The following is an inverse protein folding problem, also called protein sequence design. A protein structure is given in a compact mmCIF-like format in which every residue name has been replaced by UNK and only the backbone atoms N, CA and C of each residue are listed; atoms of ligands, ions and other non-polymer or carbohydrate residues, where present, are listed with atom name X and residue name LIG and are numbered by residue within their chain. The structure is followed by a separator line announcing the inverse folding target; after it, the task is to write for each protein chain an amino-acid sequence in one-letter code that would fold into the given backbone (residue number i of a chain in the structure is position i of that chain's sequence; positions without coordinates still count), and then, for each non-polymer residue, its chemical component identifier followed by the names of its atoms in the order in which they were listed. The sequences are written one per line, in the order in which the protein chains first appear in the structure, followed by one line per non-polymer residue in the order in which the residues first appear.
data_IF_080998683516
#
_entry.id   IF_080998683516
#
_cell.length_a   1.000
_cell.length_b   1.000
_cell.length_c   1.000
_cell.angle_alpha   90.00
_cell.angle_beta   90.00
_cell.angle_gamma   90.00
#
_symmetry.space_group_name_H-M   'P 1'
#
loop_
_entity.id
_entity.type
_entity.pdbx_description
1 polymer ?
#
# COMPACT_ATOMS: atom_id res chain seq x y z
N UNK A 1 -5.53 -7.81 24.73
CA UNK A 1 -5.27 -6.57 24.70
C UNK A 1 -5.46 -4.96 24.28
N UNK A 2 -5.46 -4.15 25.00
CA UNK A 2 -6.11 -3.02 24.29
C UNK A 2 -5.01 -2.01 22.88
N UNK A 3 -5.33 -2.33 21.94
CA UNK A 3 -4.68 -1.79 20.70
C UNK A 3 -5.42 -0.87 20.12
N UNK A 4 -4.83 0.73 19.96
CA UNK A 4 -5.12 1.79 19.43
C UNK A 4 -4.74 1.71 18.11
N UNK A 5 -5.09 2.19 16.97
CA UNK A 5 -5.14 2.44 15.69
C UNK A 5 -5.59 3.85 15.67
N UNK A 6 -4.26 4.36 14.93
CA UNK A 6 -4.10 5.87 14.63
C UNK A 6 -3.63 6.32 13.40
N UNK A 7 -4.81 5.85 12.60
CA UNK A 7 -4.43 6.08 11.20
C UNK A 7 -5.92 7.39 10.53
N UNK A 8 -5.02 7.98 9.45
CA UNK A 8 -5.95 8.99 9.06
C UNK A 8 -6.87 8.91 7.85
N UNK A 9 -6.89 7.58 7.27
CA UNK A 9 -7.65 6.90 6.50
C UNK A 9 -8.17 5.51 7.11
N UNK A 10 -9.26 5.43 7.06
CA UNK A 10 -9.89 3.99 7.33
C UNK A 10 -11.79 3.75 7.14
N UNK A 11 -12.06 2.33 7.03
CA UNK A 11 -13.52 2.45 6.69
C UNK A 11 -14.60 3.32 6.72
N UNK A 12 -15.54 3.57 5.75
CA UNK A 12 -15.95 2.81 4.13
C UNK A 12 -15.11 3.38 3.02
N UNK A 13 -13.78 4.34 3.26
CA UNK A 13 -13.03 4.49 1.97
C UNK A 13 -12.47 2.84 1.67
N UNK A 14 -12.44 2.78 0.02
CA UNK A 14 -12.79 1.41 -0.49
C UNK A 14 -11.01 1.53 -1.31
N UNK A 15 -10.05 2.19 -0.68
CA UNK A 15 -9.20 2.19 -1.15
C UNK A 15 -7.73 2.92 -0.70
N UNK A 16 -6.52 2.63 -0.84
CA UNK A 16 -5.41 3.71 0.01
C UNK A 16 -5.04 2.72 1.12
N UNK A 17 -4.60 3.38 1.69
CA UNK A 17 -4.20 2.24 3.29
C UNK A 17 -5.88 2.07 4.11
N UNK A 18 -7.18 2.27 3.79
CA UNK A 18 -8.28 2.39 4.33
C UNK A 18 -8.57 0.76 4.59
N UNK A 19 -8.82 0.09 3.62
CA UNK A 19 -9.24 -1.61 3.79
C UNK A 19 -8.12 -2.30 4.54
N UNK A 20 -6.99 -2.25 4.21
CA UNK A 20 -5.73 -2.22 5.02
C UNK A 20 -5.92 -2.60 6.70
N UNK A 21 -6.09 -1.46 6.98
CA UNK A 21 -6.18 -0.93 8.06
C UNK A 21 -7.60 -1.10 8.80
N UNK A 22 -8.71 -1.63 8.51
CA UNK A 22 -9.88 -2.05 8.18
C UNK A 22 -9.90 -3.33 8.53
N UNK A 23 -9.11 -4.13 7.91
CA UNK A 23 -8.80 -5.95 8.03
C UNK A 23 -7.95 -6.25 9.09
N UNK A 24 -7.27 -5.01 9.04
CA UNK A 24 -6.15 -5.49 9.95
C UNK A 24 -7.05 -5.10 12.19
N UNK A 25 -7.75 -3.93 11.91
CA UNK A 25 -8.61 -3.88 13.06
C UNK A 25 -9.33 -5.00 13.21
N UNK A 26 -10.24 -5.49 12.53
CA UNK A 26 -11.30 -6.55 12.28
C UNK A 26 -10.66 -7.44 12.49
N UNK A 27 -9.61 -8.20 12.28
CA UNK A 27 -8.75 -9.31 12.81
C UNK A 27 -8.55 -9.25 13.89
N UNK A 28 -7.58 -8.72 14.09
CA UNK A 28 -7.38 -8.38 15.70
C UNK A 28 -8.49 -8.59 17.02
N UNK A 29 -9.74 -7.67 16.06
CA UNK A 29 -10.67 -8.28 17.38
C UNK A 29 -11.21 -9.42 17.03
N UNK A 30 -11.15 -10.28 16.32
CA UNK A 30 -11.50 -11.87 16.18
C UNK A 30 -10.35 -12.62 16.67
N UNK A 31 -9.10 -12.12 17.28
CA UNK A 31 -8.04 -12.94 17.90
C UNK A 31 -8.25 -12.56 19.01
N UNK A 32 -9.59 -12.00 19.52
CA UNK A 32 -9.41 -11.41 20.91
C UNK A 32 -8.92 -9.98 21.52
N UNK A 33 -8.62 -9.38 20.80
CA UNK A 33 -8.28 -8.01 21.22
C UNK A 33 -8.85 -7.08 21.03
N UNK A 34 -8.96 -5.55 22.42
CA UNK A 34 -9.98 -5.08 22.37
C UNK A 34 -9.25 -3.59 21.51
N UNK A 35 -10.11 -3.20 19.76
CA UNK A 35 -9.44 -2.46 18.97
C UNK A 35 -10.22 -1.13 18.72
N UNK A 36 -9.38 0.06 19.29
CA UNK A 36 -9.85 1.46 18.94
C UNK A 36 -9.29 2.08 17.68
N UNK A 37 -9.61 2.97 16.76
CA UNK A 37 -9.49 3.35 15.89
C UNK A 37 -9.55 5.00 15.83
N UNK A 38 -8.74 5.60 16.03
CA UNK A 38 -9.20 6.73 15.64
C UNK A 38 -8.69 7.34 14.18
N UNK A 39 -9.56 7.85 13.45
CA UNK A 39 -9.58 8.25 12.21
C UNK A 39 -10.28 10.12 11.61
N UNK A 40 -10.05 9.91 10.31
CA UNK A 40 -10.69 10.96 9.54
C UNK A 40 -11.82 10.88 9.29
N UNK A 41 -12.94 11.91 9.33
CA UNK A 41 -14.10 11.84 8.75
C UNK A 41 -14.21 10.92 6.93
N UNK A 42 -14.64 10.23 6.43
CA UNK A 42 -14.24 9.43 5.01
C UNK A 42 -14.47 10.62 4.13
N UNK A 43 -13.54 10.76 2.96
CA UNK A 43 -13.42 11.83 2.26
C UNK A 43 -12.69 10.85 0.63
N UNK A 44 -11.66 10.11 0.72
CA UNK A 44 -11.78 9.45 -0.03
C UNK A 44 -12.37 8.66 -1.44
N UNK A 45 -12.63 8.34 -2.55
CA UNK A 45 -11.01 9.07 -3.09
C UNK A 45 -12.01 10.49 -3.87
N UNK A 46 -12.83 11.08 -3.55
CA UNK A 46 -13.40 11.88 -4.26
C UNK A 46 -12.94 13.18 -3.48
N UNK A 47 -12.27 13.55 -2.50
CA UNK A 47 -11.91 14.32 -1.90
C UNK A 47 -12.86 15.22 -1.24
N UNK A 48 -14.22 14.50 -0.81
CA UNK A 48 -15.25 15.59 -0.03
C UNK A 48 -15.74 14.45 1.39
N UNK A 49 -16.15 14.77 1.91
CA UNK A 49 -16.86 14.27 2.99
C UNK A 49 -18.11 13.55 2.93
N UNK A 50 -18.28 12.62 3.51
CA UNK A 50 -19.37 11.74 2.51
C UNK A 50 -20.75 12.29 3.65
N UNK A 51 -21.92 12.40 2.54
CA UNK A 51 -22.81 12.92 3.07
C UNK A 51 -23.32 12.82 4.80
N UNK A 52 -23.07 11.25 4.80
CA UNK A 52 -23.41 10.97 6.59
C UNK A 52 -22.93 11.66 7.54
N UNK A 53 -21.18 11.88 7.07
CA UNK A 53 -20.55 12.71 8.21
C UNK A 53 -20.23 14.77 7.84
N UNK A 54 -21.17 14.69 6.74
CA UNK A 54 -20.86 16.26 6.39
C UNK A 54 -21.74 16.84 7.62
N UNK A 55 -20.97 18.19 8.21
CA UNK A 55 -21.34 18.98 9.04
C UNK A 55 -20.93 18.63 10.78
N UNK A 56 -20.40 17.63 10.57
CA UNK A 56 -19.81 16.78 12.07
C UNK A 56 -19.04 16.94 12.36
N UNK A 57 -17.98 17.53 13.80
CA UNK A 57 -16.91 17.41 14.21
C UNK A 57 -16.25 15.85 14.78
N UNK A 58 -17.36 15.23 15.28
CA UNK A 58 -16.76 13.88 16.07
C UNK A 58 -17.75 13.14 15.59
N UNK A 59 -17.52 11.55 15.50
CA UNK A 59 -18.23 10.63 14.94
C UNK A 59 -17.60 9.76 15.56
N UNK A 60 -18.45 8.68 16.72
CA UNK A 60 -17.98 7.72 17.64
C UNK A 60 -19.28 6.36 17.23
N UNK A 61 -18.56 5.79 16.30
CA UNK A 61 -19.23 4.45 16.05
C UNK A 61 -18.39 2.59 16.50
N UNK A 62 -19.45 2.14 16.63
CA UNK A 62 -18.71 0.60 16.46
C UNK A 62 -19.06 -0.22 15.63
N UNK A 63 -18.35 -0.42 14.72
CA UNK A 63 -18.38 -1.62 13.84
C UNK A 63 -17.56 -2.95 13.43
N UNK A 64 -18.42 -4.42 13.57
CA UNK A 64 -17.44 -5.50 13.91
C UNK A 64 -16.78 -5.93 14.59
N UNK A 65 -16.89 -5.37 16.11
CA UNK A 65 -16.24 -5.04 17.04
C UNK A 65 -14.95 -4.15 17.35
N UNK A 66 -14.64 -3.17 16.07
CA UNK A 66 -14.04 -2.04 16.68
C UNK A 66 -14.77 -0.77 16.54
N UNK A 67 -13.87 -0.11 17.71
CA UNK A 67 -14.59 1.27 18.36
C UNK A 67 -13.73 2.25 17.27
N UNK A 68 -14.62 2.84 16.73
CA UNK A 68 -14.01 3.90 15.35
C UNK A 68 -14.49 5.72 16.42
N UNK A 69 -13.51 6.22 16.37
CA UNK A 69 -13.75 7.72 16.61
C UNK A 69 -12.86 8.42 15.76
N UNK A 70 -14.09 8.97 15.12
CA UNK A 70 -13.61 9.99 13.87
C UNK A 70 -13.71 11.46 13.81
N UNK A 71 -12.72 12.00 13.57
CA UNK A 71 -12.11 13.33 13.80
C UNK A 71 -12.56 14.23 12.71
N UNK A 72 -12.80 15.81 12.54
CA UNK A 72 -12.92 16.85 11.22
C UNK A 72 -11.63 16.50 10.83
N UNK A 73 -11.64 16.98 9.18
CA UNK A 73 -10.28 17.50 8.73
C UNK A 73 -11.00 18.42 7.55
N UNK A 74 -10.28 19.13 7.42
CA UNK A 74 -9.99 20.05 6.36
C UNK A 74 -10.04 19.76 5.02
N UNK A 75 -11.08 19.63 3.85
CA UNK A 75 -10.80 19.09 3.00
C UNK A 75 -10.92 19.93 1.28
N UNK A 76 -10.76 20.01 0.55
CA UNK A 76 -10.52 20.87 -0.47
C UNK A 76 -10.43 19.84 -1.68
N UNK A 77 -11.51 19.38 -2.78
CA UNK A 77 -11.62 18.90 -4.08
C UNK A 77 -10.01 19.33 -4.48
N UNK A 78 -9.60 20.38 -4.95
CA UNK A 78 -8.47 20.15 -5.44
C UNK A 78 -7.36 20.98 -4.79
N UNK A 79 -6.87 20.18 -3.83
CA UNK A 79 -5.49 21.02 -2.99
C UNK A 79 -4.29 21.45 -3.54
N UNK A 80 -3.74 22.39 -3.29
CA UNK A 80 -2.45 22.87 -3.41
C UNK A 80 -1.51 22.01 -2.40
N UNK A 81 -0.49 22.19 -2.52
CA UNK A 81 0.50 21.96 -1.28
C UNK A 81 -0.08 22.61 0.47
N UNK A 82 -0.05 23.62 0.37
CA UNK A 82 -0.77 24.59 1.80
C UNK A 82 -2.25 23.68 2.16
N UNK A 83 -2.82 23.44 1.43
CA UNK A 83 -3.92 22.44 1.84
C UNK A 83 -3.65 21.27 1.95
N UNK A 84 -2.85 20.59 1.42
CA UNK A 84 -2.63 19.11 2.16
C UNK A 84 -2.24 19.59 3.68
N UNK A 85 -0.93 20.68 3.57
CA UNK A 85 -0.37 20.77 5.23
C UNK A 85 -1.88 21.28 6.23
N UNK A 86 -2.64 22.23 5.83
CA UNK A 86 -3.99 22.35 6.28
C UNK A 86 -4.73 21.34 6.87
N UNK A 87 -5.24 20.33 5.56
CA UNK A 87 -5.55 19.14 6.06
C UNK A 87 -5.54 18.35 7.15
N UNK A 88 -3.87 17.92 7.35
CA UNK A 88 -3.00 17.15 7.96
C UNK A 88 -3.05 17.73 9.21
N UNK A 89 -2.69 18.77 9.59
CA UNK A 89 -3.01 19.44 10.97
C UNK A 89 -4.25 19.92 11.24
N UNK A 90 -5.05 20.20 10.76
CA UNK A 90 -6.93 19.98 11.04
C UNK A 90 -6.84 18.89 12.01
N UNK A 91 -6.62 17.67 11.08
CA UNK A 91 -6.31 16.18 11.81
C UNK A 91 -5.96 15.95 12.86
N UNK A 92 -4.99 16.13 12.88
CA UNK A 92 -3.97 16.08 14.46
C UNK A 92 -4.57 17.50 15.53
N UNK A 93 -5.15 18.45 15.04
CA UNK A 93 -5.35 18.87 16.36
C UNK A 93 -7.28 18.33 16.74
N UNK A 94 -7.78 18.31 15.76
CA UNK A 94 -9.43 17.39 15.78
C UNK A 94 -9.48 16.29 16.36
N UNK A 95 -8.36 15.56 16.57
CA UNK A 95 -8.05 14.27 16.67
C UNK A 95 -7.72 13.76 18.37
N UNK A 96 -6.68 14.97 18.97
CA UNK A 96 -6.14 14.87 19.98
C UNK A 96 -7.36 15.09 21.26
N UNK A 97 -8.61 15.36 21.08
CA UNK A 97 -9.53 15.29 22.36
C UNK A 97 -9.76 13.46 22.47
N UNK A 98 -10.10 12.77 20.83
CA UNK A 98 -10.41 11.70 20.51
C UNK A 98 -9.79 10.92 21.47
N UNK A 99 -8.36 10.92 22.42
CA UNK A 99 -6.99 10.13 22.69
C UNK A 99 -7.64 9.64 24.18
N UNK A 100 -8.17 10.50 25.09
CA UNK A 100 -8.68 10.84 26.05
C UNK A 100 -9.93 9.98 26.44
N UNK A 101 -10.55 10.17 24.98
CA UNK A 101 -12.03 9.23 25.12
C UNK A 101 -11.24 7.47 24.80
N UNK A 102 -11.71 6.54 26.29
CA UNK A 102 -11.68 5.01 26.04
C UNK A 102 -10.48 4.74 26.95
N UNK A 103 -10.56 3.64 26.70
CA UNK A 103 -9.34 2.67 27.90
C UNK A 103 -7.69 3.20 27.37
N UNK A 104 -6.64 3.17 28.23
CA UNK A 104 -5.61 2.79 27.85
C UNK A 104 -5.14 2.10 26.85
N UNK A 105 -4.72 2.15 26.28
CA UNK A 105 -4.18 1.22 25.00
C UNK A 105 -2.33 0.35 25.60
N UNK A 106 -1.98 -0.76 25.28
CA UNK A 106 -1.38 -1.44 25.32
C UNK A 106 -0.33 -0.98 25.02
N UNK A 107 -0.71 -0.50 23.36
CA UNK A 107 0.01 -0.55 21.99
C UNK A 107 -0.54 0.54 21.10
N UNK A 108 0.36 1.29 20.70
CA UNK A 108 -0.24 2.68 19.31
C UNK A 108 0.46 2.11 18.52
N UNK A 109 -0.82 1.56 17.24
CA UNK A 109 -0.09 1.81 15.62
C UNK A 109 -0.26 2.70 15.38
N UNK A 110 0.44 3.50 14.78
CA UNK A 110 0.30 5.19 13.24
C UNK A 110 0.83 4.59 12.17
N UNK A 111 -0.16 4.95 11.35
CA UNK A 111 0.70 4.90 9.91
C UNK A 111 0.74 5.82 9.18
N UNK A 112 1.91 5.97 8.66
CA UNK A 112 2.66 7.16 7.78
C UNK A 112 2.56 7.04 6.36
N UNK A 113 2.10 8.12 5.37
CA UNK A 113 1.36 8.97 5.86
C UNK A 113 0.14 9.30 6.65
N UNK A 114 -0.46 10.27 7.09
CA UNK A 114 0.35 11.61 7.01
C UNK A 114 1.30 11.91 8.31
N UNK A 115 2.79 12.29 7.89
CA UNK A 115 3.60 12.33 8.94
C UNK A 115 3.54 13.09 10.17
N UNK A 116 2.48 14.47 10.14
CA UNK A 116 2.06 15.26 11.40
C UNK A 116 1.48 14.17 12.39
N UNK A 117 0.86 13.16 12.19
CA UNK A 117 0.46 11.97 12.94
C UNK A 117 1.15 11.93 13.97
N UNK A 118 2.42 11.57 13.80
CA UNK A 118 3.60 11.57 15.01
C UNK A 118 3.60 12.27 15.95
N UNK A 119 3.23 13.48 15.77
CA UNK A 119 3.27 13.94 16.56
C UNK A 119 2.19 14.06 18.13
N UNK A 120 0.82 14.18 17.56
CA UNK A 120 0.03 13.49 18.85
C UNK A 120 0.39 11.78 19.11
N UNK A 121 0.59 11.25 18.48
CA UNK A 121 0.91 9.57 18.64
C UNK A 121 1.80 9.74 19.32
N UNK A 122 3.20 10.23 19.82
CA UNK A 122 4.12 10.04 20.39
C UNK A 122 3.93 10.95 21.78
N UNK A 123 3.01 11.93 21.89
CA UNK A 123 2.87 12.63 22.86
C UNK A 123 1.53 11.22 23.67
N UNK A 124 0.68 10.69 22.83
CA UNK A 124 -0.36 9.60 23.74
C UNK A 124 0.83 8.72 23.95
N UNK A 125 1.58 7.89 23.16
CA UNK A 125 2.66 7.11 23.65
C UNK A 125 3.70 7.24 25.12
N UNK A 126 4.04 8.56 25.40
CA UNK A 126 4.50 9.19 26.42
C UNK A 126 3.59 9.13 27.47
N UNK A 127 2.06 9.84 27.44
CA UNK A 127 1.02 9.73 28.51
C UNK A 127 0.72 8.45 29.13
N UNK A 128 0.29 7.48 27.99
CA UNK A 128 -0.02 6.45 28.61
C UNK A 128 1.23 5.56 28.56
N UNK A 129 2.17 6.11 29.21
CA UNK A 129 3.49 5.10 29.23
C UNK A 129 3.13 3.66 27.98
N UNK A 130 3.13 3.91 26.95
CA UNK A 130 2.52 2.62 26.08
C UNK A 130 3.53 3.00 24.68
N UNK A 131 4.00 1.70 24.20
CA UNK A 131 4.83 1.49 22.73
C UNK A 131 4.25 2.06 21.66
N UNK A 132 5.02 2.86 20.89
CA UNK A 132 4.47 3.08 19.70
C UNK A 132 5.14 2.36 18.56
N UNK A 133 4.25 1.80 17.64
CA UNK A 133 4.47 1.10 16.08
C UNK A 133 4.23 2.18 14.93
N UNK A 134 5.00 2.80 14.38
CA UNK A 134 5.15 3.59 13.38
C UNK A 134 5.14 2.48 12.17
N UNK A 135 4.28 2.61 11.38
CA UNK A 135 3.74 1.66 10.26
C UNK A 135 4.13 2.57 9.39
N UNK A 136 5.24 2.46 8.20
CA UNK A 136 5.46 3.51 7.13
C UNK A 136 5.00 2.37 5.76
N UNK A 137 4.45 3.34 5.51
CA UNK A 137 3.20 2.98 4.14
C UNK A 137 3.96 3.69 2.81
N UNK A 138 4.60 5.18 3.10
CA UNK A 138 5.32 5.67 2.02
C UNK A 138 6.79 5.97 2.98
N UNK A 139 7.77 6.28 2.16
CA UNK A 139 9.31 7.28 2.82
C UNK A 139 8.74 8.91 1.89
N UNK A 140 8.14 9.17 2.84
CA UNK A 140 8.20 11.30 2.94
C UNK A 140 9.39 11.39 3.60
N UNK A 141 9.81 12.69 3.40
CA UNK A 141 9.64 13.61 1.93
C UNK A 141 10.43 12.62 0.82
N UNK A 142 11.14 11.65 0.80
CA UNK A 142 11.84 11.63 -0.16
C UNK A 142 11.07 11.40 -1.60
N UNK A 143 10.09 10.41 -0.92
CA UNK A 143 9.00 10.19 -2.43
C UNK A 143 8.93 11.46 -3.04
N UNK A 144 8.16 12.35 -2.91
CA UNK A 144 7.67 13.41 -3.24
C UNK A 144 8.78 14.28 -3.73
N UNK A 145 10.07 14.45 -3.26
CA UNK A 145 11.42 15.12 -3.91
C UNK A 145 11.73 14.17 -5.18
N UNK A 146 12.08 12.85 -5.24
CA UNK A 146 11.97 12.29 -6.21
C UNK A 146 11.15 12.56 -7.31
N UNK A 147 10.03 12.30 -7.17
CA UNK A 147 9.00 12.56 -8.14
C UNK A 147 8.93 14.15 -8.95
N UNK A 148 9.41 15.19 -8.08
CA UNK A 148 9.51 16.74 -8.44
C UNK A 148 8.42 17.36 -7.78
N UNK A 149 7.01 16.82 -6.92
CA UNK A 149 5.76 17.24 -6.16
C UNK A 149 6.76 18.41 -5.27
N UNK A 150 7.86 17.79 -4.61
CA UNK A 150 8.26 18.98 -3.38
C UNK A 150 9.88 19.66 -3.96
N UNK A 151 9.59 20.85 -4.27
CA UNK A 151 11.01 21.60 -4.50
C UNK A 151 11.07 22.42 -3.68
N UNK A 152 10.33 22.95 -2.81
CA UNK A 152 10.84 24.36 -1.76
C UNK A 152 11.99 23.24 -0.55
N UNK A 153 13.24 23.59 -0.45
CA UNK A 153 14.18 23.71 0.26
C UNK A 153 14.23 23.37 1.75
N UNK A 154 13.09 24.92 2.61
CA UNK A 154 12.96 24.34 3.53
C UNK A 154 11.74 23.64 3.71
N UNK A 155 10.79 23.33 3.02
CA UNK A 155 9.70 22.44 3.48
C UNK A 155 10.70 21.22 3.35
N UNK A 156 11.22 20.09 2.34
CA UNK A 156 12.15 19.15 2.75
C UNK A 156 13.04 19.35 3.97
N UNK A 157 13.67 20.18 4.09
CA UNK A 157 14.25 20.03 5.85
C UNK A 157 13.47 20.11 6.93
N UNK A 158 12.12 20.58 7.01
CA UNK A 158 10.98 20.45 7.92
C UNK A 158 10.69 19.29 8.06
N UNK A 159 10.47 18.48 6.69
CA UNK A 159 9.77 17.38 7.00
C UNK A 159 10.95 16.50 6.97
N UNK A 160 11.67 16.54 6.71
CA UNK A 160 13.25 15.75 6.82
C UNK A 160 13.61 15.52 8.19
N UNK A 161 13.18 16.78 8.93
CA UNK A 161 13.76 16.89 10.54
C UNK A 161 12.05 16.09 11.59
N UNK A 162 10.82 16.30 10.94
CA UNK A 162 10.01 15.73 11.30
C UNK A 162 9.91 13.88 10.98
N UNK A 163 10.22 13.05 10.03
CA UNK A 163 10.64 11.97 9.81
C UNK A 163 11.74 11.53 10.65
N UNK A 164 12.65 12.00 10.62
CA UNK A 164 13.96 11.95 11.74
C UNK A 164 12.98 11.74 13.10
N UNK A 165 12.58 12.78 13.41
CA UNK A 165 11.76 12.85 14.87
C UNK A 165 10.87 11.64 14.99
N UNK A 166 10.06 11.39 13.94
CA UNK A 166 9.47 10.17 14.04
C UNK A 166 9.56 8.82 14.35
N UNK A 167 10.90 8.42 13.39
CA UNK A 167 11.77 7.42 13.52
C UNK A 167 12.49 7.25 15.05
N UNK A 168 12.86 8.63 15.88
CA UNK A 168 13.24 8.29 17.19
C UNK A 168 11.78 8.38 17.97
N UNK A 169 11.43 8.62 17.62
CA UNK A 169 10.08 8.40 19.02
C UNK A 169 9.42 7.03 18.93
N UNK A 170 9.28 6.59 17.78
CA UNK A 170 8.84 5.19 17.45
C UNK A 170 9.83 4.32 18.59
N UNK A 171 8.64 3.58 19.57
CA UNK A 171 9.75 2.25 19.20
C UNK A 171 9.88 1.02 18.62
N UNK A 172 9.12 0.75 17.68
CA UNK A 172 9.45 -0.11 16.20
C UNK A 172 8.51 0.88 15.01
N UNK A 173 9.57 0.20 14.31
CA UNK A 173 8.89 0.77 13.21
C UNK A 173 8.61 -0.45 11.95
N UNK A 174 7.11 -0.46 11.26
CA UNK A 174 6.94 -1.90 10.58
C UNK A 174 6.99 -1.03 9.39
N UNK A 175 7.57 -1.65 8.46
CA UNK A 175 7.88 -1.14 7.13
C UNK A 175 7.13 -2.22 6.05
N UNK A 176 6.66 -1.93 4.81
CA UNK A 176 6.15 -2.90 3.73
C UNK A 176 6.92 -3.99 2.80
N UNK A 177 8.30 -3.31 3.17
CA UNK A 177 9.02 -3.79 2.00
C UNK A 177 10.26 -4.05 2.72
N UNK A 178 11.34 -4.84 2.10
CA UNK A 178 12.89 -4.71 2.49
C UNK A 178 13.79 -3.65 2.10
N UNK A 179 13.51 -3.20 0.89
CA UNK A 179 14.12 -1.77 0.25
C UNK A 179 13.50 -0.51 1.63
N UNK A 180 12.65 -0.74 1.94
CA UNK A 180 12.08 0.45 3.20
C UNK A 180 13.26 -0.13 3.47
N UNK A 181 13.69 -0.92 4.81
CA UNK A 181 14.06 -0.93 5.62
C UNK A 181 16.01 -1.02 5.02
N UNK A 182 16.14 -1.28 4.06
CA UNK A 182 17.09 -0.46 3.69
C UNK A 182 17.50 1.13 3.39
N UNK A 183 16.26 1.38 3.10
CA UNK A 183 16.40 2.79 3.08
C UNK A 183 16.45 3.63 4.44
N UNK A 184 15.44 3.00 5.40
CA UNK A 184 15.59 3.98 7.07
C UNK A 184 17.11 3.73 7.33
N UNK A 185 17.83 2.09 7.18
CA UNK A 185 19.36 1.49 7.88
C UNK A 185 20.08 3.01 7.94
N UNK A 186 20.16 3.58 5.95
CA UNK A 186 20.50 4.35 5.43
C UNK A 186 20.71 5.53 5.79
N UNK A 187 19.12 5.95 6.31
CA UNK A 187 18.95 7.56 6.99
C UNK A 187 19.23 7.15 9.22
N UNK A 188 20.33 6.10 8.96
CA UNK A 188 20.88 5.89 10.85
C UNK A 188 19.67 5.57 11.70
N UNK A 189 18.60 4.99 11.09
CA UNK A 189 17.68 3.98 12.06
C UNK A 189 18.18 2.70 12.20
N UNK A 190 18.28 2.52 13.58
CA UNK A 190 19.03 1.01 14.08
C UNK A 190 18.01 -0.04 13.43
N UNK A 191 18.84 -1.50 12.68
CA UNK A 191 17.97 -2.77 12.14
C UNK A 191 17.25 -3.01 13.23
N UNK A 192 17.88 -3.61 14.81
CA UNK A 192 16.60 -3.66 15.83
C UNK A 192 15.61 -3.35 15.82
N UNK A 193 15.33 -1.85 15.33
CA UNK A 193 13.88 -0.96 15.59
C UNK A 193 12.87 -1.60 14.35
N UNK A 194 13.60 -2.10 13.32
CA UNK A 194 12.86 -2.10 11.96
C UNK A 194 12.32 -3.56 12.32
N UNK A 195 11.13 -3.74 11.45
CA UNK A 195 10.26 -4.99 11.40
C UNK A 195 9.70 -5.15 9.63
N UNK A 196 9.83 -6.25 8.80
CA UNK A 196 9.15 -6.27 8.08
C UNK A 196 7.87 -6.78 8.20
N UNK A 197 7.05 -5.97 7.97
CA UNK A 197 5.46 -6.29 7.48
C UNK A 197 4.90 -6.21 6.55
N UNK A 198 4.78 -6.82 5.41
CA UNK A 198 4.41 -6.24 4.40
C UNK A 198 2.45 -6.14 4.06
N UNK A 199 2.31 -5.31 3.04
CA UNK A 199 0.58 -5.22 3.17
C UNK A 199 0.46 -6.45 2.76
N UNK A 200 -1.21 -7.03 2.94
CA UNK A 200 -1.19 -8.43 2.12
C UNK A 200 -2.76 -8.10 1.41
N UNK A 201 -3.27 -9.46 1.05
CA UNK A 201 -4.21 -8.99 0.04
C UNK A 201 -5.26 -10.26 0.66
N UNK A 202 -6.22 -9.83 0.56
CA UNK A 202 -7.77 -11.32 0.74
C UNK A 202 -7.85 -11.99 0.08
N UNK A 203 -6.80 -13.43 -0.03
CA UNK A 203 -6.29 -14.52 -0.73
C UNK A 203 -7.63 -14.96 -0.73
N UNK A 204 -8.61 -15.03 -0.02
CA UNK A 204 -9.98 -15.93 -0.77
C UNK A 204 -10.86 -14.67 -1.58
N UNK A 205 -10.99 -13.66 -1.78
CA UNK A 205 -11.65 -12.37 -2.38
C UNK A 205 -10.56 -12.79 -3.66
N UNK A 206 -9.10 -12.35 -3.75
CA UNK A 206 -8.40 -12.37 -4.77
C UNK A 206 -7.63 -14.25 -5.14
N UNK A 207 -7.96 -14.67 -6.01
CA UNK A 207 -7.34 -15.90 -5.79
C UNK A 207 -7.72 -16.73 -7.61
N UNK A 208 -7.29 -17.87 -7.98
CA UNK A 208 -6.92 -18.21 -9.39
C UNK A 208 -8.52 -18.28 -9.84
N UNK A 209 -8.76 -17.79 -10.81
CA UNK A 209 -10.43 -18.34 -11.21
C UNK A 209 -10.21 -18.62 -12.49
N UNK A 210 -10.89 -19.55 -13.32
CA UNK A 210 -11.14 -19.83 -14.66
C UNK A 210 -10.85 -18.44 -15.63
N UNK A 211 -10.45 -18.36 -16.80
CA UNK A 211 -10.32 -17.39 -17.82
C UNK A 211 -11.37 -17.88 -18.83
N UNK A 212 -11.78 -18.69 -19.17
CA UNK A 212 -12.53 -19.30 -20.02
C UNK A 212 -13.94 -18.77 -19.09
N UNK A 213 -15.06 -18.54 -20.11
CA UNK A 213 -16.15 -17.90 -19.95
C UNK A 213 -16.27 -17.23 -18.21
N UNK A 214 -15.62 -16.39 -18.87
CA UNK A 214 -15.01 -14.92 -17.87
C UNK A 214 -15.87 -13.69 -18.54
N UNK A 215 -17.33 -12.86 -17.73
CA UNK A 215 -17.84 -11.96 -18.61
C UNK A 215 -17.13 -10.79 -18.61
N UNK A 216 -15.88 -10.29 -17.82
CA UNK A 216 -14.85 -9.13 -18.04
C UNK A 216 -14.49 -9.28 -19.84
N UNK A 217 -14.30 -10.94 -20.03
CA UNK A 217 -13.56 -11.06 -21.53
C UNK A 217 -14.75 -11.08 -22.80
N UNK A 218 -15.80 -11.44 -21.87
CA UNK A 218 -17.19 -11.41 -23.10
C UNK A 218 -17.06 -9.49 -23.32
N UNK A 219 -17.71 -8.85 -21.94
CA UNK A 219 -17.73 -7.68 -21.89
C UNK A 219 -16.62 -6.74 -23.19
N UNK A 220 -15.67 -7.26 -23.33
CA UNK A 220 -14.09 -6.44 -23.81
C UNK A 220 -13.72 -6.62 -24.68
N UNK A 221 -15.06 -8.25 -25.86
CA UNK A 221 -13.99 -9.12 -27.07
C UNK A 221 -12.99 -9.18 -26.87
N UNK A 222 -12.23 -10.15 -25.94
CA UNK A 222 -11.01 -10.80 -25.33
C UNK A 222 -10.96 -12.28 -25.12
N UNK A 223 -11.96 -12.64 -25.39
CA UNK A 223 -12.12 -14.20 -25.78
C UNK A 223 -11.64 -15.16 -26.99
N UNK A 224 -10.61 -15.19 -26.42
CA UNK A 224 -9.46 -16.77 -27.55
C UNK A 224 -8.20 -15.56 -27.15
N UNK A 225 -8.11 -14.10 -26.65
CA UNK A 225 -7.17 -13.40 -27.12
C UNK A 225 -6.35 -14.11 -25.72
N UNK A 226 -4.82 -13.38 -25.82
CA UNK A 226 -3.98 -13.84 -24.78
C UNK A 226 -4.02 -11.58 -24.19
N UNK A 227 -4.03 -12.15 -23.36
CA UNK A 227 -4.37 -10.53 -22.41
C UNK A 227 -3.14 -9.99 -21.71
N UNK A 228 -2.54 -9.31 -21.48
CA UNK A 228 -1.38 -8.60 -20.86
C UNK A 228 -2.18 -7.28 -20.30
N UNK A 229 -2.23 -6.96 -18.89
CA UNK A 229 -3.19 -6.59 -18.20
C UNK A 229 -2.02 -5.71 -17.28
N UNK A 230 -2.29 -4.23 -17.65
CA UNK A 230 -2.02 -3.33 -16.30
C UNK A 230 -3.16 -2.38 -15.77
N UNK A 231 -3.26 -2.58 -14.67
CA UNK A 231 -4.23 -2.21 -13.46
C UNK A 231 -3.82 -1.50 -12.35
N UNK A 232 -4.78 -0.04 -12.56
CA UNK A 232 -4.84 0.87 -11.60
C UNK A 232 -4.21 2.13 -11.53
N UNK A 233 -3.83 2.77 -10.42
CA UNK A 233 -3.00 4.21 -10.50
C UNK A 233 -2.41 4.43 -11.49
N UNK A 234 -2.44 5.52 -12.44
CA UNK A 234 -1.56 5.59 -13.40
C UNK A 234 -0.83 7.32 -13.17
N UNK A 235 0.16 7.14 -12.43
CA UNK A 235 1.23 8.14 -12.25
C UNK A 235 2.04 8.01 -12.48
N UNK A 236 3.13 9.62 -12.50
CA UNK A 236 4.42 9.98 -13.11
C UNK A 236 5.77 8.98 -13.28
N UNK A 237 5.78 8.06 -11.78
CA UNK A 237 6.96 7.35 -11.83
C UNK A 237 6.62 5.47 -12.42
N UNK A 238 5.13 5.52 -13.55
CA UNK A 238 5.51 4.44 -14.15
C UNK A 238 5.61 4.01 -15.47
N UNK A 239 5.26 5.35 -16.15
CA UNK A 239 5.93 5.45 -17.33
C UNK A 239 5.18 4.25 -18.68
N UNK A 240 3.75 4.65 -18.84
CA UNK A 240 3.39 3.53 -19.49
C UNK A 240 3.19 3.50 -21.02
N UNK A 241 4.14 4.69 -20.94
CA UNK A 241 4.27 4.91 -22.45
C UNK A 241 5.00 3.92 -23.17
N UNK A 242 6.22 2.84 -22.57
CA UNK A 242 6.69 1.84 -22.76
C UNK A 242 5.96 0.26 -22.88
N UNK A 243 4.41 0.50 -22.14
CA UNK A 243 3.68 -0.54 -22.26
C UNK A 243 3.07 -0.32 -23.92
N UNK A 244 2.81 0.85 -24.04
CA UNK A 244 1.94 0.76 -25.52
C UNK A 244 3.48 0.47 -26.58
N UNK A 245 4.61 1.36 -26.24
CA UNK A 245 5.76 0.65 -27.63
C UNK A 245 5.91 -0.57 -27.41
N UNK A 246 5.78 -1.39 -26.64
CA UNK A 246 6.12 -3.07 -26.23
C UNK A 246 4.62 -3.92 -27.17
N UNK A 247 3.52 -2.91 -27.03
CA UNK A 247 2.50 -3.28 -27.88
C UNK A 247 2.69 -3.38 -29.36
N UNK A 248 2.73 -2.00 -29.60
CA UNK A 248 2.89 -1.84 -31.04
C UNK A 248 4.23 -2.99 -31.75
N UNK A 249 5.62 -3.10 -30.97
CA UNK A 249 6.41 -4.68 -31.59
C UNK A 249 5.92 -5.92 -31.76
N UNK A 250 4.70 -6.00 -30.78
CA UNK A 250 3.77 -7.45 -30.60
C UNK A 250 2.44 -6.87 -32.02
N UNK A 251 2.32 -6.21 -32.29
CA UNK A 251 1.10 -5.84 -33.42
C UNK A 251 0.51 -6.85 -34.61
N UNK A 252 1.92 -7.52 -34.57
CA UNK A 252 1.90 -8.52 -35.41
C UNK A 252 0.89 -9.53 -35.22
N UNK A 253 1.41 -10.15 -33.95
CA UNK A 253 0.29 -10.86 -33.49
C UNK A 253 -0.90 -10.72 -33.04
N UNK A 254 -1.95 -10.85 -33.63
CA UNK A 254 -3.53 -10.53 -33.52
C UNK A 254 -3.62 -10.81 -32.26
N UNK A 255 -3.71 -12.05 -31.64
CA UNK A 255 -3.84 -12.75 -30.66
C UNK A 255 -3.38 -11.69 -28.94
N UNK A 256 -2.29 -11.43 -29.50
CA UNK A 256 -2.17 -10.51 -28.41
C UNK A 256 -2.82 -8.76 -28.17
N UNK A 257 -3.13 -8.79 -26.96
CA UNK A 257 -4.16 -7.58 -26.50
C UNK A 257 -3.02 -7.01 -24.91
N UNK A 258 -3.30 -5.62 -24.97
CA UNK A 258 -2.68 -4.93 -24.06
C UNK A 258 -3.82 -3.85 -23.00
N UNK A 259 -4.06 -4.66 -22.27
CA UNK A 259 -5.28 -3.96 -21.51
C UNK A 259 -4.91 -2.67 -20.39
N UNK A 260 -5.24 -1.53 -20.91
CA UNK A 260 -4.84 -0.42 -19.50
C UNK A 260 -5.86 -0.05 -18.91
N UNK A 261 -5.87 -0.33 -17.55
CA UNK A 261 -7.49 0.05 -16.78
C UNK A 261 -7.05 0.82 -16.15
N UNK A 262 -7.43 2.40 -16.10
CA UNK A 262 -6.63 3.21 -14.85
C UNK A 262 -7.86 4.47 -15.11
N UNK A 263 -7.40 5.51 -14.29
CA UNK A 263 -8.31 6.83 -14.05
C UNK A 263 -8.90 7.36 -15.90
N UNK A 264 -9.70 7.62 -15.70
CA UNK A 264 -10.29 8.47 -16.96
C UNK A 264 -9.34 9.59 -17.81
N UNK A 265 -8.89 10.29 -16.85
CA UNK A 265 -7.93 11.73 -17.47
C UNK A 265 -7.01 11.50 -17.37
N UNK A 266 -6.01 9.89 -17.31
CA UNK A 266 -4.93 9.50 -17.15
C UNK A 266 -4.94 8.80 -18.71
N UNK A 267 -5.86 8.13 -18.73
CA UNK A 267 -5.97 7.28 -19.84
C UNK A 267 -6.59 8.55 -21.24
N UNK A 268 -6.75 9.37 -21.10
CA UNK A 268 -6.66 10.77 -22.22
C UNK A 268 -5.58 10.70 -23.16
N UNK A 269 -4.26 10.93 -22.34
CA UNK A 269 -3.13 11.03 -22.92
C UNK A 269 -2.64 10.20 -23.03
N UNK A 270 -3.08 8.58 -23.18
CA UNK A 270 -2.56 7.31 -23.80
C UNK A 270 -3.28 6.92 -24.76
N UNK A 271 -4.19 7.31 -25.22
CA UNK A 271 -5.25 7.17 -25.71
C UNK A 271 -4.48 7.94 -26.99
N UNK A 272 -4.12 9.52 -27.09
CA UNK A 272 -3.33 10.31 -27.62
C UNK A 272 -1.99 8.99 -28.21
N UNK A 273 -1.35 8.91 -27.50
CA UNK A 273 -0.28 8.17 -27.63
C UNK A 273 -0.30 6.87 -28.00
N UNK A 274 -1.06 6.19 -27.86
CA UNK A 274 -1.88 5.32 -29.01
C UNK A 274 -2.09 5.32 -30.54
N UNK A 275 -2.43 6.54 -30.55
CA UNK A 275 -3.21 7.26 -32.32
C UNK A 275 -1.95 7.20 -32.72
N UNK A 276 -1.08 8.29 -32.21
CA UNK A 276 0.26 8.35 -32.86
C UNK A 276 1.48 7.24 -33.54
N UNK A 277 1.24 6.25 -32.51
CA UNK A 277 2.17 5.33 -32.84
C UNK A 277 1.16 4.16 -33.51
N UNK A 278 0.09 3.72 -33.68
CA UNK A 278 -0.75 2.78 -34.44
C UNK A 278 -0.98 1.88 -33.63
N UNK A 279 -1.14 1.86 -32.40
CA UNK A 279 -1.05 0.84 -31.31
C UNK A 279 -2.25 0.41 -31.46
N UNK A 280 -2.80 -0.75 -32.40
CA UNK A 280 -4.22 -0.91 -32.22
C UNK A 280 -5.03 -2.26 -31.78
N UNK A 281 -3.39 -2.98 -30.75
CA UNK A 281 -3.76 -3.82 -30.02
C UNK A 281 -3.86 -3.60 -28.43
N UNK A 282 -4.03 -2.41 -28.19
CA UNK A 282 -3.62 -1.15 -26.61
C UNK A 282 -5.47 -1.12 -26.20
N UNK A 283 -5.63 -1.93 -25.52
CA UNK A 283 -7.24 -1.36 -24.70
C UNK A 283 -7.17 -0.76 -23.66
N UNK A 284 -8.06 0.61 -23.67
CA UNK A 284 -8.02 1.31 -22.56
C UNK A 284 -9.02 1.46 -21.81
N UNK A 285 -9.36 1.00 -21.08
CA UNK A 285 -10.61 0.88 -20.29
C UNK A 285 -10.34 1.71 -18.76
N UNK A 286 -11.71 2.66 -18.08
CA UNK A 286 -11.81 3.05 -16.85
C UNK A 286 -11.66 1.93 -15.39
N UNK A 287 -11.20 2.71 -14.41
CA UNK A 287 -11.05 1.83 -13.47
C UNK A 287 -12.58 1.39 -12.85
N UNK A 288 -12.23 -0.14 -13.11
CA UNK A 288 -13.53 -1.07 -12.39
C UNK A 288 -13.63 -0.92 -11.40
N UNK A 289 -14.87 -1.67 -10.52
CA UNK A 289 -15.50 -1.63 -9.01
C UNK A 289 -14.29 -2.46 -8.52
N UNK A 290 -14.31 -2.60 -7.15
CA UNK A 290 -13.73 -3.46 -6.28
C UNK A 290 -14.28 -5.20 -6.31
N UNK A 291 -15.25 -4.75 -6.64
CA UNK A 291 -15.92 -6.74 -6.97
C UNK A 291 -15.57 -7.40 -7.96
N UNK A 292 -15.30 -6.53 -9.31
CA UNK A 292 -15.11 -7.05 -10.79
C UNK A 292 -13.31 -6.99 -10.33
N UNK A 293 -12.61 -6.80 -9.60
CA UNK A 293 -11.34 -6.55 -9.46
C UNK A 293 -10.76 -8.14 -9.68
N UNK A 294 -11.14 -9.38 -8.92
CA UNK A 294 -11.09 -10.53 -9.22
C UNK A 294 -11.49 -11.26 -10.76
N UNK A 295 -12.42 -11.49 -11.28
CA UNK A 295 -12.75 -11.18 -12.72
C UNK A 295 -11.66 -10.73 -13.56
N UNK A 296 -11.71 -9.24 -13.42
CA UNK A 296 -10.45 -8.85 -13.99
C UNK A 296 -8.90 -9.37 -14.72
N UNK A 297 -8.57 -9.67 -13.08
CA UNK A 297 -7.49 -10.28 -13.12
C UNK A 297 -7.74 -12.00 -13.48
N UNK A 298 -8.53 -12.82 -13.08
CA UNK A 298 -8.87 -13.78 -14.12
C UNK A 298 -8.74 -13.84 -15.40
N UNK A 299 -9.12 -12.60 -15.86
CA UNK A 299 -9.16 -12.60 -17.80
C UNK A 299 -7.89 -12.26 -18.15
N UNK A 300 -6.92 -11.93 -17.42
CA UNK A 300 -5.76 -11.65 -17.85
C UNK A 300 -4.79 -12.97 -17.79
N UNK A 301 -3.80 -13.10 -18.96
CA UNK A 301 -2.84 -14.16 -18.78
C UNK A 301 -1.20 -13.91 -18.41
N UNK A 302 -1.15 -12.35 -18.59
CA UNK A 302 0.13 -11.43 -17.70
C UNK A 302 -0.13 -10.54 -16.93
N UNK A 303 0.17 -10.01 -16.04
CA UNK A 303 0.05 -8.89 -15.40
C UNK A 303 1.58 -8.06 -15.28
N UNK A 304 1.70 -6.58 -15.62
CA UNK A 304 2.18 -5.36 -15.45
C UNK A 304 2.72 -5.15 -14.56
N UNK A 305 3.64 -5.25 -13.84
CA UNK A 305 4.52 -3.58 -13.12
C UNK A 305 5.33 -3.50 -14.21
N UNK A 306 5.02 -1.77 -13.75
CA UNK A 306 6.21 -0.60 -14.69
C UNK A 306 6.43 0.33 -13.92
N UNK A 307 7.61 0.53 -13.98
CA UNK A 307 8.32 1.93 -13.41
C UNK A 307 9.59 2.28 -13.55
N UNK A 308 9.54 3.68 -13.86
CA UNK A 308 10.94 4.63 -14.48
C UNK A 308 12.23 4.01 -13.65
N UNK A 309 13.17 4.43 -14.35
CA UNK A 309 14.46 4.02 -13.89
C UNK A 309 14.79 4.40 -12.31
N UNK A 310 14.08 5.78 -12.10
CA UNK A 310 14.89 6.74 -10.94
C UNK A 310 13.81 6.11 -9.29
N UNK A 311 12.82 5.08 -9.78
CA UNK A 311 11.87 4.57 -8.86
C UNK A 311 12.62 3.14 -8.21
N UNK A 312 13.55 3.07 -7.23
CA UNK A 312 14.50 2.27 -6.81
C UNK A 312 13.96 1.96 -5.16
N UNK A 313 13.90 2.34 -4.11
CA UNK A 313 13.59 1.42 -2.78
C UNK A 313 12.42 2.94 -1.98
N UNK A 314 11.77 3.44 -2.80
CA UNK A 314 11.00 4.62 -1.98
C UNK A 314 9.65 3.91 -1.91
N UNK A 315 8.92 3.10 -3.01
CA UNK A 315 7.59 2.55 -3.71
C UNK A 315 7.60 1.37 -3.78
N UNK A 316 6.69 0.54 -3.41
CA UNK A 316 6.70 -0.77 -3.51
C UNK A 316 4.97 -0.80 -3.91
N UNK A 317 5.02 -1.10 -5.51
CA UNK A 317 3.25 -1.43 -5.86
C UNK A 317 2.54 -2.27 -5.20
N UNK A 318 1.82 -1.89 -5.05
CA UNK A 318 0.28 -2.77 -4.15
C UNK A 318 -0.01 -3.64 -5.22
N UNK A 319 -0.08 -3.79 -6.67
CA UNK A 319 -0.35 -4.74 -8.00
C UNK A 319 0.53 -5.87 -7.37
N UNK A 320 1.73 -5.95 -7.22
CA UNK A 320 2.30 -7.32 -7.14
C UNK A 320 1.68 -8.44 -5.86
N UNK A 321 1.10 -8.11 -4.93
CA UNK A 321 0.24 -8.94 -4.33
C UNK A 321 -0.76 -9.16 -4.94
N UNK A 322 -1.47 -8.45 -5.28
CA UNK A 322 -2.85 -8.95 -6.16
C UNK A 322 -2.38 -9.99 -7.59
N UNK A 323 -1.78 -9.49 -8.03
CA UNK A 323 -1.09 -10.54 -9.48
C UNK A 323 -1.02 -11.96 -8.94
N UNK A 324 0.03 -11.58 -7.92
CA UNK A 324 0.47 -13.23 -6.98
C UNK A 324 -0.72 -13.94 -6.34
N UNK A 325 -1.62 -13.16 -5.89
CA UNK A 325 -2.50 -13.85 -5.87
C UNK A 325 -3.37 -14.63 -6.84
N UNK A 326 -3.53 -13.89 -7.32
CA UNK A 326 -4.55 -14.22 -8.55
C UNK A 326 -3.98 -15.18 -9.44
N UNK A 327 -2.34 -15.63 -9.40
CA UNK A 327 -1.78 -16.82 -9.65
C UNK A 327 -1.71 -15.99 -11.37
N UNK A 328 -1.38 -14.88 -11.73
CA UNK A 328 -0.86 -14.57 -12.71
C UNK A 328 0.43 -13.91 -12.87
N UNK A 329 1.49 -14.73 -13.82
CA UNK A 329 2.49 -14.45 -13.76
C UNK A 329 2.66 -12.44 -14.17
N UNK A 330 3.89 -12.58 -13.66
CA UNK A 330 4.45 -11.00 -13.79
C UNK A 330 5.66 -10.74 -14.67
N UNK A 331 4.91 -9.52 -15.59
CA UNK A 331 6.33 -9.24 -16.42
C UNK A 331 6.75 -7.57 -15.87
N UNK A 332 7.42 -7.70 -14.82
CA UNK A 332 8.56 -6.15 -14.31
C UNK A 332 9.46 -5.87 -14.76
N UNK A 333 8.44 -4.81 -15.54
CA UNK A 333 9.62 -3.18 -16.33
C UNK A 333 9.88 -2.24 -15.14
N UNK A 334 11.15 -2.86 -14.54
CA UNK A 334 10.78 -2.08 -13.05
C UNK A 334 12.86 -2.04 -13.00
N UNK A 335 13.35 -1.42 -12.21
CA UNK A 335 14.97 -1.44 -11.34
C UNK A 335 15.10 -2.33 -10.73
N UNK A 336 16.13 -3.27 -11.38
CA UNK A 336 17.05 -4.67 -10.62
C UNK A 336 17.29 -4.53 -9.66
N UNK A 337 17.63 -3.36 -8.60
CA UNK A 337 18.23 -3.02 -7.58
C UNK A 337 16.59 -2.12 -6.97
N UNK A 338 15.67 -2.39 -7.25
CA UNK A 338 14.80 -1.78 -6.54
C UNK A 338 13.88 -2.78 -6.05
N UNK A 339 12.94 -2.35 -4.91
CA UNK A 339 11.93 -3.12 -4.22
C UNK A 339 10.92 -3.57 -4.88
N UNK A 340 10.34 -3.45 -5.91
CA UNK A 340 9.38 -4.13 -7.01
C UNK A 340 10.57 -5.58 -7.51
N UNK A 341 11.44 -5.06 -7.94
CA UNK A 341 12.08 -6.76 -8.39
C UNK A 341 12.53 -7.40 -7.30
N UNK A 342 13.35 -6.87 -6.02
CA UNK A 342 12.90 -7.99 -5.38
C UNK A 342 11.94 -8.61 -4.50
N UNK A 343 10.45 -8.10 -4.66
CA UNK A 343 9.45 -9.01 -4.56
C UNK A 343 9.06 -9.66 -5.79
N UNK A 344 9.22 -9.47 -6.69
CA UNK A 344 9.00 -10.41 -7.81
C UNK A 344 9.94 -11.46 -7.93
N UNK A 345 11.01 -11.14 -7.76
CA UNK A 345 12.43 -12.50 -7.67
C UNK A 345 12.00 -13.28 -6.28
N UNK A 346 11.77 -13.17 -5.42
CA UNK A 346 11.66 -13.67 -4.20
C UNK A 346 10.70 -14.70 -4.16
N UNK A 347 9.18 -13.87 -4.87
CA UNK A 347 8.04 -14.52 -5.19
C UNK A 347 8.32 -15.44 -6.30
N UNK A 348 9.20 -15.99 -7.25
CA UNK A 348 9.51 -16.97 -8.58
C UNK A 348 7.89 -16.92 -8.99
N UNK A 349 7.39 -15.66 -9.04
CA UNK A 349 5.95 -15.44 -9.84
C UNK A 349 5.89 -14.74 -10.85
N UNK A 350 7.53 -14.19 -11.54
CA UNK A 350 7.35 -13.67 -12.86
C UNK A 350 8.92 -13.09 -13.17
N UNK A 351 9.08 -12.37 -14.10
CA UNK A 351 10.19 -11.91 -15.04
C UNK A 351 10.44 -10.36 -14.93
N UNK A 352 11.53 -10.14 -14.32
CA UNK A 352 11.99 -9.05 -14.70
C UNK A 352 12.33 -8.05 -16.24
N UNK A 353 12.41 -7.30 -16.36
CA UNK A 353 13.11 -6.76 -17.57
C UNK A 353 13.71 -4.90 -17.12
N UNK A 354 14.40 -4.59 -17.88
CA UNK A 354 15.11 -3.43 -18.23
C UNK A 354 14.09 -1.92 -18.23
N UNK A 355 13.50 -1.70 -17.04
CA UNK A 355 13.10 -0.45 -16.90
C UNK A 355 12.98 0.98 -18.76
N UNK A 356 11.71 1.49 -19.14
CA UNK A 356 11.72 2.11 -20.29
C UNK A 356 12.60 1.31 -21.58
N UNK A 357 12.32 -0.32 -21.44
CA UNK A 357 12.78 -0.80 -22.51
C UNK A 357 11.61 -1.74 -23.14
N UNK A 358 11.23 -1.00 -24.10
CA UNK A 358 9.91 -1.54 -24.83
C UNK A 358 10.33 -3.25 -25.26
N UNK A 359 11.14 -3.36 -26.44
CA UNK A 359 11.94 -4.33 -27.20
C UNK A 359 12.07 -5.72 -26.21
N UNK A 360 12.80 -5.37 -24.18
CA UNK A 360 12.62 -6.43 -23.69
C UNK A 360 11.30 -6.93 -23.17
N UNK A 361 10.76 -5.82 -22.78
CA UNK A 361 9.22 -6.31 -22.39
C UNK A 361 8.46 -6.96 -23.49
N UNK A 362 8.21 -6.30 -24.84
CA UNK A 362 7.65 -7.68 -26.08
C UNK A 362 8.24 -9.09 -25.88
N UNK A 363 9.49 -9.25 -26.08
CA UNK A 363 10.46 -10.37 -26.19
C UNK A 363 9.71 -11.36 -24.85
N UNK A 364 9.47 -10.86 -23.27
CA UNK A 364 9.39 -12.13 -22.54
C UNK A 364 7.84 -11.79 -22.33
N UNK A 365 6.71 -10.91 -23.07
CA UNK A 365 5.49 -10.97 -23.56
C UNK A 365 5.25 -12.46 -24.37
N UNK A 366 6.00 -12.09 -25.45
CA UNK A 366 5.85 -13.25 -26.44
C UNK A 366 6.34 -14.54 -25.90
N UNK A 367 7.43 -14.28 -25.35
CA UNK A 367 7.86 -15.88 -24.73
C UNK A 367 6.94 -16.24 -24.03
N UNK A 368 6.35 -15.30 -22.52
CA UNK A 368 4.99 -16.45 -22.49
C UNK A 368 3.72 -16.52 -23.52
N UNK A 369 3.41 -15.63 -24.19
CA UNK A 369 2.47 -16.18 -25.06
C UNK A 369 2.99 -17.42 -25.42
N UNK A 370 4.07 -17.87 -26.17
CA UNK A 370 4.54 -18.96 -26.89
C UNK A 370 4.89 -20.47 -26.00
N UNK A 371 5.16 -20.16 -24.28
CA UNK A 371 5.47 -20.93 -23.50
C UNK A 371 4.35 -21.34 -22.05
N UNK A 372 2.81 -21.97 -22.68
CA UNK A 372 2.16 -22.28 -21.94
C UNK A 372 2.42 -22.63 -20.10
N UNK A 373 3.36 -23.62 -20.24
CA UNK A 373 4.17 -23.75 -19.10
C UNK A 373 4.92 -23.27 -18.50
N UNK A 374 5.51 -22.54 -18.75
CA UNK A 374 6.46 -21.47 -18.10
C UNK A 374 5.14 -20.30 -17.90
N UNK A 375 4.02 -19.78 -18.12
CA UNK A 375 3.20 -19.23 -17.36
C UNK A 375 2.70 -20.00 -16.21
N UNK A 376 2.40 -20.74 -16.48
CA UNK A 376 1.05 -21.57 -15.13
C UNK A 376 2.33 -21.90 -14.21
N UNK A 377 3.68 -21.98 -14.18
CA UNK A 377 4.73 -22.31 -13.49
C UNK A 377 4.80 -21.08 -12.53
N UNK A 378 5.08 -19.96 -13.04
CA UNK A 378 5.26 -18.63 -12.90
C UNK A 378 4.20 -18.03 -11.63
N UNK A 379 2.63 -18.38 -12.79
CA UNK A 379 1.76 -18.29 -11.46
C UNK A 379 1.09 -18.89 -10.46
N UNK A 380 1.71 -20.16 -10.45
CA UNK A 380 1.49 -21.33 -9.27
C UNK A 380 2.60 -21.15 -8.44
N UNK A 381 3.60 -20.32 -8.69
CA UNK A 381 5.00 -20.07 -7.78
C UNK A 381 4.23 -18.51 -7.06
N UNK A 382 4.01 -17.67 -7.78
CA UNK A 382 3.40 -16.16 -7.71
C UNK A 382 2.97 -16.60 -6.60
N UNK A 383 1.26 -18.06 -6.76
CA UNK A 383 0.43 -17.48 -6.15
C UNK A 383 0.74 -18.27 -4.32
N UNK A 384 1.50 -19.58 -4.54
CA UNK A 384 2.15 -20.37 -3.16
C UNK A 384 2.93 -18.78 -2.37
N UNK A 385 3.95 -18.18 -2.98
CA UNK A 385 3.90 -16.87 -2.54
C UNK A 385 3.26 -16.13 -1.37
N UNK A 386 2.16 -15.69 -2.50
CA UNK A 386 1.22 -14.53 -2.01
C UNK A 386 0.64 -15.47 -0.72
N UNK A 387 0.06 -16.43 -0.91
CA UNK A 387 -0.64 -17.20 0.55
C UNK A 387 0.19 -16.96 1.36
N UNK A 388 1.37 -17.26 1.85
CA UNK A 388 2.54 -17.75 2.62
C UNK A 388 3.41 -16.57 2.96
N UNK A 389 2.99 -15.41 2.54
CA UNK A 389 3.75 -14.27 2.68
C UNK A 389 3.10 -12.95 2.47
N UNK A 390 1.84 -12.72 1.93
CA UNK A 390 0.40 -11.42 1.37
C UNK A 390 -0.53 -12.19 2.31
N UNK A 391 -0.86 -12.88 2.67
CA UNK A 391 -2.38 -13.37 3.40
C UNK A 391 -2.44 -12.24 4.64
N UNK A 392 -3.82 -11.73 4.97
CA UNK A 392 -3.93 -11.41 6.03
C UNK A 392 -4.06 -11.54 7.20
N UNK A 393 -3.76 -13.35 7.52
CA UNK A 393 -3.57 -14.50 8.53
C UNK A 393 -1.86 -14.01 8.93
N UNK A 394 -1.30 -14.06 7.90
CA UNK A 394 0.38 -14.17 7.82
C UNK A 394 0.46 -12.48 8.83
N UNK A 395 0.21 -11.72 8.24
CA UNK A 395 0.14 -10.06 8.90
C UNK A 395 -0.33 -9.92 10.34
N UNK A 396 -1.52 -10.57 10.08
CA UNK A 396 -1.58 -10.56 11.68
C UNK A 396 -0.87 -11.08 12.65
N UNK A 397 -0.36 -12.62 12.33
CA UNK A 397 0.64 -13.26 12.85
C UNK A 397 2.01 -12.69 13.57
N UNK A 398 2.19 -11.95 12.31
CA UNK A 398 3.77 -11.19 12.69
C UNK A 398 2.99 -9.71 13.54
N UNK A 399 1.99 -9.37 13.24
CA UNK A 399 1.54 -8.00 14.36
C UNK A 399 1.72 -8.93 15.59
N UNK A 400 1.00 -9.56 15.84
CA UNK A 400 0.37 -10.65 17.72
C UNK A 400 2.27 -10.98 18.05
N UNK A 401 3.08 -11.12 17.00
CA UNK A 401 4.22 -11.75 17.66
C UNK A 401 5.16 -10.09 17.67
N UNK A 402 5.03 -9.09 16.99
CA UNK A 402 5.70 -8.09 17.81
C UNK A 402 4.72 -7.53 18.75
N UNK A 403 3.66 -7.93 18.91
CA UNK A 403 2.84 -7.57 20.23
C UNK A 403 3.60 -8.17 21.29
N UNK A 404 3.97 -9.27 21.18
CA UNK A 404 4.27 -10.43 22.27
C UNK A 404 5.72 -9.63 22.92
N UNK A 405 6.53 -9.60 21.63
CA UNK A 405 8.23 -9.13 21.71
C UNK A 405 8.28 -7.88 22.72
N UNK A 406 7.11 -6.96 22.41
CA UNK A 406 7.32 -5.45 22.99
C UNK A 406 7.05 -5.59 24.52
N UNK A 407 5.62 -6.57 25.08
CA UNK A 407 5.41 -6.63 26.16
C UNK A 407 6.04 -7.58 26.70
N UNK A 408 6.59 -8.79 26.55
CA UNK A 408 8.20 -9.40 27.24
C UNK A 408 9.17 -8.78 27.63
N UNK A 409 9.39 -7.57 26.59
CA UNK A 409 10.88 -6.99 26.35
C UNK A 409 10.59 -5.93 27.56
N UNK A 410 9.62 -4.94 27.87
CA UNK A 410 9.24 -4.17 29.00
C UNK A 410 8.84 -4.63 30.35
N UNK A 411 8.55 -6.22 30.46
CA UNK A 411 8.02 -6.93 31.89
C UNK A 411 9.95 -7.25 32.38
N UNK A 412 10.56 -7.42 31.43
CA UNK A 412 11.85 -7.88 31.32
C UNK A 412 12.64 -5.85 31.81
N UNK A 413 12.29 -5.43 31.54
CA UNK A 413 12.93 -3.63 31.89
C UNK A 413 12.23 -3.37 33.10
N UNK A 414 11.31 -3.88 33.47
CA UNK A 414 10.82 -3.51 34.62
C UNK A 414 10.92 -4.24 35.93
N UNK A 415 11.63 -5.14 35.93
CA UNK A 415 11.92 -6.19 36.54
C UNK A 415 13.05 -6.22 37.13
N UNK A 416 14.27 -5.38 36.29
CA UNK A 416 15.03 -4.74 36.81
C UNK A 416 15.09 -3.19 37.48
N UNK A 417 14.23 -2.36 38.32
CA UNK A 417 14.36 -1.16 39.07
C UNK A 417 14.88 -2.38 40.74
N UNK A 418 15.62 -1.86 41.06
CA UNK A 418 16.32 -2.52 42.33
C UNK A 418 15.17 -1.62 43.67
N UNK A 419 13.88 -2.24 44.14
CA UNK A 419 13.20 -2.24 45.37
C UNK A 419 14.10 -1.71 46.26
N UNK A 420 14.11 -0.51 46.58
CA UNK A 420 15.05 0.75 47.40
C UNK A 420 13.81 0.02 48.46
N UNK A 421 14.51 -0.43 49.37
CA UNK A 421 13.55 -0.79 50.98
C UNK A 421 14.23 0.60 51.73
N UNK A 422 13.45 1.20 51.53
CA UNK A 422 13.05 2.24 52.43
C UNK A 422 12.94 1.58 54.38
N UNK A 423 13.83 0.98 54.69
CA UNK A 423 13.98 0.85 56.17
C UNK A 423 13.60 2.25 57.16
N UNK A 424 12.55 2.29 57.61
CA UNK A 424 12.66 3.12 58.77
C UNK A 424 13.23 2.73 60.11
N UNK A 425 14.62 3.54 59.92
CA UNK A 425 14.78 3.39 61.40
C UNK A 425 14.23 4.73 62.56
#
# INVERSE_FOLDING_TARGET
MHILIYSYNYHPEPIGIAPLMTELAEGLVKRGHEVRVITGMPNYPQREIYDEYRGKWYVNEQKNGVTIQRSYLRIKSKPNILDRLLLELSFVFTSLPQVFKGKRPDVIILTVPPLFGTLPATIFSWLYNCPLILNVQDILPEAAVRVGLLKNKWMIRTLTALEKFAYRAAHTISVIADGFSENLVNKGVPVNKIVCIPNWVNINFICPLPKHNNAWRHTHQLDGKFVVLYSGNIALTQGLETVIEAAVCLRHIKDIVFAIVGESRALQKLQEYCLLNGADNVLLLPLQPREKLPEMLAASDVGLIVQKRNVISFNMPSKIPLLLASGRPIVGSVPANGTAAKAIELSGGGIIVEPESPNAMAAVVQDLYNNPILRAKLGNQGRQFAVENYSLEQALDRYEGLFSDIVANRASSEGILPKFNVSKG
#
